data_IF_648495898880
#
_entry.id   IF_648495898880
#
_cell.length_a   1.000
_cell.length_b   1.000
_cell.length_c   1.000
_cell.angle_alpha   90.00
_cell.angle_beta   90.00
_cell.angle_gamma   90.00
#
_symmetry.space_group_name_H-M   'P 1'
#
loop_
_entity.id
_entity.type
_entity.pdbx_description
1 polymer ?
#
# COMPACT_ATOMS: atom_id res chain seq x y z
N UNK A 1 -4.71 -12.51 0.18
CA UNK A 1 -5.24 -11.49 -0.15
C UNK A 1 -3.74 -10.47 -0.53
N UNK A 2 -4.38 -9.90 -1.32
CA UNK A 2 -3.42 -9.03 -1.91
C UNK A 2 -3.78 -7.39 -1.60
N UNK A 3 -2.58 -6.98 -1.20
CA UNK A 3 -3.18 -5.50 -0.78
C UNK A 3 -2.72 -4.62 -2.17
N UNK A 4 -3.88 -3.53 -2.43
CA UNK A 4 -3.25 -2.50 -3.63
C UNK A 4 -3.20 -0.88 -3.38
N UNK A 5 -2.01 -0.33 -3.35
CA UNK A 5 -2.09 0.96 -3.35
C UNK A 5 -2.29 1.62 -4.12
N UNK A 6 -3.24 2.71 -4.26
CA UNK A 6 -3.72 3.35 -5.38
C UNK A 6 -3.25 4.88 -5.80
N UNK A 7 -2.22 5.32 -6.36
CA UNK A 7 -1.80 6.57 -6.23
C UNK A 7 -2.60 7.37 -7.65
N UNK A 8 -2.89 8.86 -7.51
CA UNK A 8 -3.56 9.30 -8.30
C UNK A 8 -5.04 8.88 -8.68
N UNK A 9 -5.02 9.11 -10.16
CA UNK A 9 -6.44 8.27 -10.72
C UNK A 9 -6.46 7.03 -11.10
N UNK A 10 -4.97 6.38 -11.63
CA UNK A 10 -5.10 5.34 -12.36
C UNK A 10 -3.97 4.18 -12.27
N UNK A 11 -2.83 4.68 -10.97
CA UNK A 11 -1.84 4.27 -10.87
C UNK A 11 -1.83 2.92 -9.80
N UNK A 12 -1.78 1.73 -9.33
CA UNK A 12 -2.37 0.56 -8.65
C UNK A 12 -1.08 0.28 -8.82
N UNK A 13 -0.45 -0.24 -7.43
CA UNK A 13 0.72 -1.21 -7.23
C UNK A 13 0.07 -2.22 -5.88
N UNK A 14 0.66 -3.74 -6.93
CA UNK A 14 0.07 -4.44 -5.33
C UNK A 14 1.33 -4.75 -5.23
N UNK A 15 1.32 -5.03 -3.49
CA UNK A 15 2.10 -5.37 -2.65
C UNK A 15 2.02 -6.53 -1.67
N UNK A 16 3.13 -6.70 -1.02
CA UNK A 16 3.42 -7.64 -0.31
C UNK A 16 2.20 -7.86 1.23
N UNK A 17 2.76 -6.27 1.84
CA UNK A 17 2.10 -6.41 2.98
C UNK A 17 1.08 -6.31 3.08
N UNK A 18 0.67 -7.07 4.04
CA UNK A 18 -0.81 -7.25 4.20
C UNK A 18 -1.37 -5.68 4.58
N UNK A 19 -2.86 -5.65 4.53
CA UNK A 19 -3.51 -4.25 4.42
C UNK A 19 -3.56 -3.67 5.79
N UNK A 20 -3.66 -4.22 6.74
CA UNK A 20 -3.57 -4.05 8.42
C UNK A 20 -2.51 -3.53 8.34
N UNK A 21 -1.25 -4.09 7.69
CA UNK A 21 0.15 -3.47 8.08
C UNK A 21 0.27 -1.96 7.26
N UNK A 22 -0.26 -1.79 6.32
CA UNK A 22 -0.21 -0.69 5.05
C UNK A 22 -0.88 0.42 6.39
N UNK A 23 -2.14 0.19 6.80
CA UNK A 23 -2.65 1.05 7.40
C UNK A 23 -1.41 1.75 9.07
N UNK A 24 -0.70 0.29 9.52
CA UNK A 24 -0.13 0.89 10.76
C UNK A 24 1.18 1.69 10.24
N UNK A 25 1.41 1.26 9.28
CA UNK A 25 2.81 2.31 8.79
C UNK A 25 2.05 3.65 8.33
N UNK A 26 1.25 4.03 7.52
CA UNK A 26 0.68 5.23 7.59
C UNK A 26 0.44 5.88 9.14
N UNK A 27 -0.51 5.20 9.78
CA UNK A 27 -0.72 5.76 10.84
C UNK A 27 0.79 5.96 11.99
N UNK A 28 1.92 5.30 11.68
CA UNK A 28 2.87 5.41 12.59
C UNK A 28 4.08 7.07 11.35
N UNK A 29 3.64 6.75 10.22
CA UNK A 29 4.03 8.36 9.21
C UNK A 29 3.88 9.38 9.89
N UNK A 30 2.42 9.29 10.00
CA UNK A 30 2.05 10.38 10.45
C UNK A 30 2.03 10.89 11.74
N UNK A 31 2.43 10.03 12.63
CA UNK A 31 2.70 10.36 14.53
C UNK A 31 4.16 10.72 14.15
N UNK A 32 4.87 10.14 13.21
CA UNK A 32 6.19 10.72 13.34
C UNK A 32 6.92 11.90 12.17
N UNK A 33 5.25 12.23 11.82
CA UNK A 33 5.44 13.45 10.61
C UNK A 33 6.83 13.45 9.20
N UNK A 34 6.66 12.20 9.26
CA UNK A 34 7.76 11.13 8.08
C UNK A 34 6.85 10.10 7.59
N UNK A 35 6.20 11.40 5.98
CA UNK A 35 4.99 11.01 5.19
C UNK A 35 5.61 10.16 4.35
N UNK A 36 6.74 9.40 4.55
CA UNK A 36 6.94 7.88 3.97
C UNK A 36 6.90 7.02 4.37
N UNK A 37 6.48 5.72 3.61
CA UNK A 37 7.12 4.11 4.24
C UNK A 37 6.94 3.04 3.26
N UNK A 38 7.93 2.22 4.00
CA UNK A 38 8.54 1.61 2.79
C UNK A 38 7.62 0.02 2.37
N UNK A 39 7.20 -0.27 1.20
CA UNK A 39 6.60 -1.50 0.87
C UNK A 39 7.63 -2.04 -0.15
N UNK A 40 6.79 -3.39 -0.15
CA UNK A 40 7.42 -4.65 -1.42
C UNK A 40 6.83 -4.95 -1.88
N UNK A 41 6.79 -4.87 -3.64
CA UNK A 41 6.45 -4.95 -4.51
C UNK A 41 6.30 -6.62 -4.66
N UNK A 42 4.84 -7.31 -5.64
CA UNK A 42 4.86 -8.56 -5.25
C UNK A 42 5.91 -9.29 -6.07
N UNK A 43 7.08 -8.32 -6.89
CA UNK A 43 8.13 -9.22 -7.36
C UNK A 43 8.70 -9.05 -6.96
N UNK A 44 9.03 -8.23 -5.72
CA UNK A 44 9.92 -8.37 -4.60
C UNK A 44 10.77 -6.95 -4.51
N UNK A 45 10.45 -6.39 -5.50
CA UNK A 45 11.26 -4.68 -5.66
C UNK A 45 10.48 -3.86 -4.15
N UNK A 46 11.58 -3.00 -3.66
CA UNK A 46 11.36 -2.58 -2.68
C UNK A 46 10.70 -0.66 -2.84
N UNK A 47 9.25 -0.30 -2.02
CA UNK A 47 9.21 1.28 -2.59
C UNK A 47 9.19 1.81 -1.99
N UNK A 48 9.83 3.17 -1.78
CA UNK A 48 9.33 4.59 -1.01
C UNK A 48 8.17 4.62 -0.86
N UNK A 49 6.83 5.20 -0.11
CA UNK A 49 5.99 5.32 -1.02
C UNK A 49 5.47 6.61 -0.19
N UNK A 50 5.46 8.03 -0.48
CA UNK A 50 4.73 8.95 0.03
C UNK A 50 3.84 9.10 0.61
N UNK A 51 3.05 9.08 1.43
CA UNK A 51 1.68 8.57 2.01
C UNK A 51 0.62 10.07 1.47
N UNK A 52 1.04 11.30 1.28
CA UNK A 52 0.38 12.36 1.02
C UNK A 52 -0.06 12.18 -0.57
N UNK A 53 0.42 10.83 -1.72
CA UNK A 53 0.43 10.48 -2.83
C UNK A 53 -0.59 9.09 -2.98
N UNK A 54 -0.98 8.70 -1.84
CA UNK A 54 -1.61 7.65 -1.58
C UNK A 54 -3.25 7.81 -1.92
N UNK A 55 -3.76 7.57 -2.63
CA UNK A 55 -5.52 7.78 -2.63
C UNK A 55 -6.52 6.96 -1.87
N UNK A 56 -5.85 5.47 -2.10
CA UNK A 56 -7.08 4.45 -1.21
C UNK A 56 -5.94 3.08 -1.18
N UNK A 57 -5.83 2.40 -0.06
CA UNK A 57 -5.49 1.29 0.07
C UNK A 57 -6.73 0.16 -0.07
N UNK A 58 -6.66 -1.07 -0.31
CA UNK A 58 -7.66 -1.85 -0.76
C UNK A 58 -6.93 -3.30 -0.43
N UNK A 59 -8.09 -3.70 -0.41
CA UNK A 59 -7.24 -5.59 -0.31
C UNK A 59 -8.31 -6.20 -1.07
N UNK A 60 -7.64 -6.81 -2.17
CA UNK A 60 -8.23 -7.22 -3.30
C UNK A 60 -8.45 -9.06 -2.81
N UNK A 61 -9.70 -9.42 -2.94
CA UNK A 61 -9.97 -10.70 -2.90
C UNK A 61 -9.67 -11.50 -3.76
N UNK A 62 -9.44 -12.72 -3.52
CA UNK A 62 -9.31 -13.36 -4.71
C UNK A 62 -10.49 -13.99 -5.40
N UNK A 63 -10.78 -13.63 -6.59
CA UNK A 63 -11.82 -13.91 -7.58
C UNK A 63 -11.61 -15.41 -7.57
N UNK A 64 -11.68 -16.32 -6.92
CA UNK A 64 -12.05 -17.49 -6.99
C UNK A 64 -13.33 -17.93 -7.91
N UNK A 65 -12.72 -18.21 -8.88
CA UNK A 65 -14.07 -18.60 -9.49
C UNK A 65 -14.84 -17.22 -10.01
N UNK A 66 -14.25 -16.72 -9.94
CA UNK A 66 -15.13 -15.68 -10.61
C UNK A 66 -14.53 -15.22 -11.64
#
# INVERSE_FOLDING_TARGET
>A
MTTYIRFGDDHAVAVLEEYEEIKRLIAAGEATKVPMFEVTRIDGARLLVNTREVWTISEGKKKDGR
#
